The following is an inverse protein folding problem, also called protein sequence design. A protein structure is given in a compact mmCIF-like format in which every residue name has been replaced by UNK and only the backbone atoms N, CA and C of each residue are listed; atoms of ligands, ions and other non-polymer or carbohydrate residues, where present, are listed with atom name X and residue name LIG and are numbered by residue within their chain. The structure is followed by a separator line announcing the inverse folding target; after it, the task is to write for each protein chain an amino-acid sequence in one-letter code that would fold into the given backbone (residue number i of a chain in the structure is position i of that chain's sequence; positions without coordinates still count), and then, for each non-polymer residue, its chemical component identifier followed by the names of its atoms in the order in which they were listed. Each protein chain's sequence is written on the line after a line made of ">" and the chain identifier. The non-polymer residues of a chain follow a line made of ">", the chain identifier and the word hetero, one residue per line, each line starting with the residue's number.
data_IF_094929899366
#
_entry.id   IF_094929899366
#
_cell.length_a   1.000
_cell.length_b   1.000
_cell.length_c   1.000
_cell.angle_alpha   90.00
_cell.angle_beta   90.00
_cell.angle_gamma   90.00
#
_symmetry.space_group_name_H-M   'P 1'
#
loop_
_entity.id
_entity.type
_entity.pdbx_description
1 polymer ?
#
# COMPACT_ATOMS: atom_id res chain seq x y z
N UNK A 1 9.50 18.69 -6.61
CA UNK A 1 8.33 17.71 -6.40
C UNK A 1 8.15 17.04 -7.39
N UNK A 2 7.73 15.74 -7.02
CA UNK A 2 7.56 14.88 -8.17
C UNK A 2 5.97 14.74 -8.72
N UNK A 3 5.66 15.28 -9.57
CA UNK A 3 3.96 14.80 -9.60
C UNK A 3 3.36 13.82 -10.21
N UNK A 4 3.93 12.77 -11.32
CA UNK A 4 3.47 11.53 -11.21
C UNK A 4 3.39 10.87 -9.63
N UNK A 5 4.26 10.87 -8.71
CA UNK A 5 4.27 10.39 -7.15
C UNK A 5 2.95 10.69 -6.70
N UNK A 6 2.56 12.20 -6.52
CA UNK A 6 1.15 12.76 -6.10
C UNK A 6 0.27 11.59 -6.82
N UNK A 7 0.17 12.16 -8.10
CA UNK A 7 -0.91 11.68 -8.74
C UNK A 7 -1.29 9.79 -8.38
N UNK A 8 -0.31 9.02 -8.19
CA UNK A 8 -0.53 8.22 -8.00
C UNK A 8 -1.02 8.06 -6.24
N UNK A 9 -0.06 8.35 -5.78
CA UNK A 9 -0.67 8.29 -3.77
C UNK A 9 -2.13 8.60 -3.88
N UNK A 10 -2.49 10.11 -4.52
CA UNK A 10 -3.98 10.55 -4.56
C UNK A 10 -4.79 9.21 -4.97
N UNK A 11 -4.39 8.35 -5.87
CA UNK A 11 -5.63 7.51 -6.36
C UNK A 11 -5.46 6.66 -5.25
N UNK A 12 -4.27 5.73 -5.10
CA UNK A 12 -4.41 5.04 -4.03
C UNK A 12 -5.16 5.07 -2.91
N UNK A 13 -4.68 6.83 -2.28
CA UNK A 13 -6.02 7.11 -1.07
C UNK A 13 -6.95 7.38 -1.39
N UNK A 14 -7.52 8.14 -2.57
CA UNK A 14 -8.73 8.05 -2.44
C UNK A 14 -9.57 6.55 -3.21
N UNK A 15 -9.05 5.82 -3.37
CA UNK A 15 -9.69 4.28 -3.49
C UNK A 15 -8.99 3.78 -1.70
N UNK A 16 -8.25 3.79 -1.35
CA UNK A 16 -8.75 3.56 0.04
C UNK A 16 -9.66 4.03 1.24
N UNK A 17 -10.05 5.16 0.66
CA UNK A 17 -11.22 5.99 1.27
C UNK A 17 -12.44 4.98 0.98
N UNK A 18 -12.53 4.63 -0.44
CA UNK A 18 -14.01 4.08 -1.61
C UNK A 18 -13.83 2.98 -0.51
N UNK A 19 -12.82 1.93 -0.71
CA UNK A 19 -12.44 0.80 0.06
C UNK A 19 -13.21 0.52 1.36
N UNK A 20 -12.25 1.68 2.49
CA UNK A 20 -12.49 1.57 3.48
C UNK A 20 -14.26 1.65 3.82
N UNK A 21 -14.92 2.44 3.51
CA UNK A 21 -15.88 2.79 3.25
C UNK A 21 -16.56 2.06 3.01
N UNK A 22 -16.86 1.02 2.03
CA UNK A 22 -16.94 -0.26 1.45
C UNK A 22 -17.45 -1.42 2.79
N UNK A 23 -15.81 -1.42 3.00
CA UNK A 23 -15.82 -1.99 4.37
C UNK A 23 -16.73 -1.47 5.48
N UNK A 24 -16.73 -1.20 6.33
CA UNK A 24 -17.45 -0.40 7.29
C UNK A 24 -18.78 -0.55 7.38
N UNK A 25 -19.30 -0.39 6.08
CA UNK A 25 -21.35 -0.27 5.53
C UNK A 25 -21.41 -1.48 4.82
N UNK A 26 -21.21 -1.52 3.70
CA UNK A 26 -21.43 -2.31 2.49
C UNK A 26 -21.15 -4.22 2.90
N UNK A 27 -19.98 -4.02 2.94
CA UNK A 27 -19.63 -5.42 3.31
C UNK A 27 -19.70 -6.00 4.99
N UNK A 28 -19.54 -4.73 5.60
CA UNK A 28 -19.55 -5.44 7.12
C UNK A 28 -20.59 -6.37 7.93
N UNK A 29 -22.10 -5.99 7.10
CA UNK A 29 -22.94 -7.86 7.07
C UNK A 29 -22.96 -8.89 6.68
N UNK A 30 -21.77 -8.98 5.84
CA UNK A 30 -21.70 -9.91 4.63
C UNK A 30 -20.59 -10.80 4.78
N UNK A 31 -19.99 -10.04 5.54
CA UNK A 31 -18.25 -10.88 6.20
C UNK A 31 -18.22 -11.35 7.68
N UNK A 32 -17.49 -12.46 7.72
CA UNK A 32 -17.45 -12.82 9.25
C UNK A 32 -16.25 -11.85 9.63
N UNK A 33 -16.15 -11.45 11.11
CA UNK A 33 -15.22 -10.95 11.47
C UNK A 33 -14.29 -10.64 11.26
N UNK A 34 -13.43 -11.80 10.82
CA UNK A 34 -11.87 -12.22 10.75
C UNK A 34 -11.77 -11.66 9.38
N UNK A 35 -12.78 -11.82 8.30
CA UNK A 35 -12.54 -11.74 7.04
C UNK A 35 -13.00 -9.92 6.93
N UNK A 36 -13.13 -9.32 8.12
CA UNK A 36 -13.82 -8.33 7.79
C UNK A 36 -12.35 -7.34 8.62
N UNK A 37 -11.80 -7.82 9.87
CA UNK A 37 -10.75 -7.62 9.91
C UNK A 37 -8.91 -7.63 8.76
N UNK A 38 -9.49 -8.54 8.10
CA UNK A 38 -8.50 -8.78 6.76
C UNK A 38 -8.69 -7.63 5.92
N UNK A 39 -10.02 -7.28 5.82
CA UNK A 39 -10.10 -6.36 4.81
C UNK A 39 -10.05 -5.08 5.24
N UNK A 40 -10.33 -4.67 6.26
CA UNK A 40 -9.76 -3.33 6.87
C UNK A 40 -8.08 -3.05 7.01
N UNK A 41 -7.15 -4.17 7.11
CA UNK A 41 -6.20 -4.42 7.26
C UNK A 41 -5.84 -3.87 6.08
N UNK A 42 -5.83 -4.62 5.10
CA UNK A 42 -6.15 -4.47 3.32
C UNK A 42 -5.67 -2.55 3.10
N UNK A 43 -7.02 -2.22 3.55
CA UNK A 43 -7.28 -0.77 3.27
C UNK A 43 -6.59 0.48 3.92
N UNK A 44 -6.05 0.12 5.03
CA UNK A 44 -5.28 0.46 6.48
C UNK A 44 -3.91 0.91 6.27
N UNK A 45 -3.54 -0.82 5.36
CA UNK A 45 -1.71 -0.51 4.71
C UNK A 45 -1.61 0.19 3.58
N UNK A 46 -3.18 0.06 2.34
CA UNK A 46 -3.29 0.76 1.22
C UNK A 46 -2.98 2.26 1.85
N UNK A 47 -3.56 2.82 2.41
CA UNK A 47 -3.31 4.11 3.05
C UNK A 47 -2.19 4.57 3.54
N UNK A 48 -2.08 3.96 4.29
CA UNK A 48 -0.39 4.17 4.99
C UNK A 48 0.61 4.98 4.05
N UNK A 49 0.94 3.95 3.42
CA UNK A 49 1.57 3.87 2.06
C UNK A 49 1.12 5.22 0.88
N UNK A 50 0.17 5.61 0.81
CA UNK A 50 -0.64 5.90 -0.33
C UNK A 50 -0.11 7.66 0.67
N UNK A 51 -0.18 7.50 1.79
CA UNK A 51 0.13 8.72 2.70
C UNK A 51 1.97 9.43 2.45
N UNK A 52 2.76 7.87 2.61
CA UNK A 52 4.35 7.59 2.94
C UNK A 52 4.74 8.35 0.97
N UNK A 53 3.64 7.45 -0.20
CA UNK A 53 3.78 8.52 -1.53
C UNK A 53 3.89 10.25 -1.27
N UNK A 54 2.87 10.28 -0.86
CA UNK A 54 2.74 11.74 -0.65
C UNK A 54 4.23 12.40 -0.20
N UNK A 55 4.30 12.21 0.73
CA UNK A 55 5.66 12.48 1.67
C UNK A 55 6.94 12.43 0.73
N UNK A 56 7.34 11.17 0.24
CA UNK A 56 8.51 11.13 -1.25
C UNK A 56 8.61 11.82 -1.80
N UNK A 57 7.20 12.48 -2.79
CA UNK A 57 6.95 13.39 -3.64
C UNK A 57 7.64 14.73 -2.71
N UNK A 58 7.04 15.19 -1.56
CA UNK A 58 7.55 16.35 -1.18
C UNK A 58 8.92 16.68 -0.59
N UNK A 59 9.38 15.50 -0.16
CA UNK A 59 10.52 15.52 -0.22
C UNK A 59 11.73 15.13 -0.95
N UNK A 60 11.29 14.88 -2.08
CA UNK A 60 12.11 14.40 -3.31
C UNK A 60 13.11 15.15 -3.61
N UNK A 61 13.20 16.72 -3.56
CA UNK A 61 14.05 17.83 -3.80
C UNK A 61 15.20 17.51 -2.54
N UNK A 62 15.23 17.01 -1.53
CA UNK A 62 15.88 17.21 0.06
C UNK A 62 17.29 16.05 -0.28
N UNK A 63 16.21 14.86 -0.69
CA UNK A 63 16.83 13.31 -0.52
C UNK A 63 17.56 12.98 -1.94
N UNK A 64 17.95 11.66 -1.74
CA UNK A 64 18.65 11.28 -2.74
C UNK A 64 17.75 10.87 -3.67
N UNK A 65 17.54 11.13 -4.71
CA UNK A 65 16.03 10.75 -5.97
C UNK A 65 16.20 9.51 -6.56
N UNK A 66 17.61 8.54 -6.43
CA UNK A 66 17.68 7.55 -6.60
C UNK A 66 16.83 5.96 -5.70
N UNK A 67 17.25 6.64 -4.56
CA UNK A 67 16.54 6.31 -3.33
C UNK A 67 14.95 6.48 -3.56
N UNK A 68 14.67 7.41 -3.53
CA UNK A 68 13.39 7.92 -3.61
C UNK A 68 12.70 7.26 -4.21
N UNK A 69 12.87 7.03 -6.14
CA UNK A 69 12.60 6.43 -6.90
C UNK A 69 12.24 4.58 -6.30
N UNK A 70 13.30 4.02 -6.14
CA UNK A 70 13.27 3.32 -5.50
C UNK A 70 11.86 2.56 -4.50
N UNK A 71 11.78 3.75 -3.40
CA UNK A 71 11.21 3.80 -2.26
C UNK A 71 9.87 3.59 -2.93
N UNK A 72 9.35 4.90 -4.02
CA UNK A 72 8.18 4.74 -4.39
C UNK A 72 7.56 3.79 -5.21
N UNK A 73 8.38 2.92 -5.64
CA UNK A 73 8.18 1.61 -6.60
C UNK A 73 8.01 0.59 -5.61
N UNK A 74 8.56 0.68 -4.77
CA UNK A 74 8.23 -0.55 -3.94
C UNK A 74 7.19 -0.34 -2.87
N UNK A 75 6.62 0.97 -2.55
CA UNK A 75 5.42 1.50 -2.14
C UNK A 75 4.13 0.71 -3.22
N UNK A 76 4.13 0.91 -4.24
CA UNK A 76 3.39 1.09 -5.37
C UNK A 76 3.55 -0.36 -5.30
N UNK A 77 3.77 -1.06 -5.43
CA UNK A 77 4.36 -2.38 -5.69
C UNK A 77 3.61 -3.15 -4.51
N UNK A 78 3.78 -2.86 -3.46
CA UNK A 78 3.45 -3.50 -2.04
C UNK A 78 2.06 -2.92 -1.99
N UNK A 79 1.53 -1.92 -2.20
CA UNK A 79 -0.14 -1.80 -2.27
C UNK A 79 -0.52 -2.46 -3.27
N UNK A 80 -0.03 -2.88 -4.67
CA UNK A 80 -1.10 -4.08 -5.44
C UNK A 80 -0.34 -6.09 -4.96
N UNK A 81 0.23 -5.82 -4.08
CA UNK A 81 0.62 -7.71 -3.81
C UNK A 81 -0.19 -7.30 -2.47
N UNK A 82 0.04 -6.33 -1.51
CA UNK A 82 -0.33 -7.23 -0.18
C UNK A 82 -1.80 -6.64 0.03
N UNK A 83 -2.29 -4.94 -0.22
CA UNK A 83 -4.04 -4.70 -0.20
C UNK A 83 -4.64 -5.46 -0.83
N UNK A 84 -3.92 -5.42 -2.17
CA UNK A 84 -5.31 -6.25 -3.63
C UNK A 84 -5.16 -7.89 -3.46
N UNK A 85 -4.68 -8.22 -2.04
CA UNK A 85 -4.34 -10.17 -2.04
C UNK A 85 -4.90 -10.47 -0.62
N UNK A 86 -5.45 -9.17 0.07
CA UNK A 86 -6.21 -9.13 1.29
C UNK A 86 -7.53 -8.59 1.11
N UNK A 87 -7.30 -7.79 0.14
CA UNK A 87 -9.00 -7.44 -0.56
C UNK A 87 -9.61 -9.05 -0.85
N UNK A 88 -8.90 -9.74 -1.41
CA UNK A 88 -9.25 -10.61 -2.47
C UNK A 88 -9.63 -11.85 -1.30
N UNK A 89 -8.76 -12.13 -0.96
CA UNK A 89 -8.65 -13.17 0.40
C UNK A 89 -10.03 -12.67 1.25
N UNK A 90 -10.20 -11.68 1.79
CA UNK A 90 -11.75 -11.40 2.48
C UNK A 90 -12.76 -11.30 2.26
N UNK A 91 -12.75 -11.12 0.52
CA UNK A 91 -14.10 -11.36 -0.28
C UNK A 91 -14.21 -12.28 -1.29
N UNK A 92 -13.34 -13.39 -0.69
CA UNK A 92 -13.72 -14.86 -1.79
C UNK A 92 -14.73 -15.58 -1.72
N UNK A 93 -15.64 -15.08 -0.57
CA UNK A 93 -16.97 -16.15 -0.41
C UNK A 93 -17.82 -15.14 -1.01
N UNK A 94 -17.78 -14.11 -1.03
CA UNK A 94 -18.83 -13.08 -1.72
C UNK A 94 -18.62 -13.08 -3.40
N UNK A 95 -17.47 -13.36 -3.80
CA UNK A 95 -16.71 -13.41 -5.29
C UNK A 95 -16.65 -14.77 -6.08
N UNK A 96 -17.97 -15.74 -5.06
CA UNK A 96 -17.62 -17.50 -5.34
C UNK A 96 -16.70 -18.26 -5.54
N UNK A 97 -15.69 -17.68 -5.53
CA UNK A 97 -14.20 -18.50 -5.53
C UNK A 97 -13.41 -19.65 -4.52
N UNK A 98 -13.62 -20.69 -4.64
CA UNK A 98 -12.88 -21.14 -3.24
C UNK A 98 -11.49 -21.49 -3.39
N UNK A 99 -10.75 -21.22 -4.50
CA UNK A 99 -9.21 -21.93 -4.69
C UNK A 99 -8.74 -20.27 -4.32
N UNK A 100 -8.90 -19.65 -2.72
CA UNK A 100 -8.37 -18.60 -2.85
C UNK A 100 -6.51 -18.53 -2.27
N UNK A 101 -6.40 -20.05 -1.81
CA UNK A 101 -4.97 -20.29 -1.14
C UNK A 101 -3.96 -19.69 -1.69
N UNK A 102 -3.87 -19.26 -2.97
CA UNK A 102 -2.34 -19.17 -4.09
C UNK A 102 -2.71 -17.67 -3.80
N UNK A 103 -3.09 -17.06 -3.42
CA UNK A 103 -3.08 -15.50 -2.79
C UNK A 103 -2.09 -15.63 -1.58
N UNK A 104 -2.27 -16.56 -0.68
CA UNK A 104 -1.27 -16.16 1.03
C UNK A 104 -0.06 -16.10 0.67
N UNK A 105 0.27 -16.45 -0.08
CA UNK A 105 2.17 -15.76 -0.50
C UNK A 105 2.54 -14.73 -1.07
N UNK A 106 1.17 -14.34 -2.11
CA UNK A 106 1.49 -12.93 -2.82
C UNK A 106 1.31 -11.72 -1.74
N UNK A 107 0.57 -11.80 -0.53
CA UNK A 107 0.40 -11.23 0.59
C UNK A 107 1.69 -10.63 1.44
N UNK A 108 2.95 -12.32 1.99
CA UNK A 108 4.53 -12.14 2.42
C UNK A 108 5.48 -10.92 1.46
N UNK A 109 4.87 -11.13 -0.33
CA UNK A 109 5.68 -10.73 -0.75
C UNK A 109 5.69 -8.92 -1.28
N UNK A 110 4.00 -8.90 -1.17
CA UNK A 110 3.91 -7.22 -0.82
C UNK A 110 4.41 -6.16 0.34
N UNK A 111 4.20 -7.30 1.80
CA UNK A 111 4.88 -6.70 2.57
C UNK A 111 6.30 -6.69 2.64
N UNK A 112 7.41 -7.59 2.31
CA UNK A 112 8.79 -7.43 1.61
C UNK A 112 8.86 -6.20 1.08
N UNK A 113 8.15 -5.73 -0.09
CA UNK A 113 8.51 -4.90 -0.65
C UNK A 113 8.16 -3.40 0.10
N UNK A 114 6.82 -3.47 0.97
CA UNK A 114 6.86 -2.17 1.94
C UNK A 114 8.30 -2.03 2.60
N UNK A 115 8.63 -2.66 3.34
CA UNK A 115 9.80 -2.92 4.08
C UNK A 115 11.08 -2.60 3.35
N UNK A 116 11.24 -2.95 2.25
CA UNK A 116 12.49 -2.40 1.21
C UNK A 116 12.11 -1.27 0.61
N UNK A 117 10.81 -0.66 0.71
CA UNK A 117 10.30 0.64 0.44
C UNK A 117 10.87 1.57 1.37
N UNK A 118 10.72 0.91 2.72
CA UNK A 118 11.11 2.08 4.27
C UNK A 118 12.48 2.14 4.26
N UNK A 119 12.98 0.97 3.52
CA UNK A 119 14.74 0.68 4.30
C UNK A 119 15.53 1.85 2.56
N UNK A 120 14.51 1.53 1.86
CA UNK A 120 14.88 2.73 0.09
C UNK A 120 14.99 4.46 0.99
N UNK A 121 13.82 4.49 1.65
CA UNK A 121 13.61 6.12 2.83
C UNK A 121 14.48 6.26 3.37
N UNK A 122 15.16 4.95 4.45
CA UNK A 122 16.21 5.37 5.26
C UNK A 122 17.51 5.50 4.58
N UNK A 123 17.64 5.01 3.50
CA UNK A 123 18.78 5.25 2.75
C UNK A 123 18.86 6.38 2.18
N UNK A 124 18.21 6.77 1.47
CA UNK A 124 17.61 8.33 0.92
C UNK A 124 18.32 9.65 1.82
N UNK A 125 17.73 9.51 3.24
CA UNK A 125 18.46 10.57 3.42
C UNK A 125 20.04 10.28 4.09
N UNK A 126 20.48 8.94 4.06
CA UNK A 126 21.58 8.80 4.87
C UNK A 126 22.46 9.19 3.78
N UNK A 127 22.50 8.96 2.33
CA UNK A 127 22.76 9.18 0.93
C UNK A 127 22.75 10.58 0.71
N UNK A 128 21.90 11.65 1.01
CA UNK A 128 21.48 12.74 0.61
C UNK A 128 22.89 13.93 0.92
N UNK A 129 23.30 13.96 0.03
CA UNK A 129 24.67 15.41 0.18
C UNK A 129 24.74 16.75 0.98
N UNK A 130 22.95 16.87 0.80
CA UNK A 130 22.60 18.46 1.45
C UNK A 130 22.58 18.19 3.30
N UNK A 131 22.82 17.37 3.76
CA UNK A 131 22.82 17.34 5.38
C UNK A 131 24.09 17.95 5.53
N UNK A 132 24.18 19.61 5.66
CA UNK A 132 25.53 20.45 6.06
C UNK A 132 24.56 21.61 7.12
#
# INVERSE_FOLDING_TARGET
>A
MNKRIIVTASIFGGLAVVLGAMGAHALKPLLLPEQLITYETAARYQMYHALALLMLSALSDKLNAKFISYASRFFVVGIILFSSSLYLIATHSLLGFENYLWLGPITPLGGLCFILGWICVMLSAIKSTEIK
#
